data_IF_424422317665
#
_entry.id   IF_424422317665
#
_cell.length_a   1.000
_cell.length_b   1.000
_cell.length_c   1.000
_cell.angle_alpha   90.00
_cell.angle_beta   90.00
_cell.angle_gamma   90.00
#
_symmetry.space_group_name_H-M   'P 1'
#
loop_
_entity.id
_entity.type
_entity.pdbx_description
1 polymer ?
#
# COMPACT_ATOMS: atom_id res chain seq x y z
N UNK A 1 10.52 11.36 15.94
CA UNK A 1 9.54 10.83 15.45
C UNK A 1 8.61 11.56 14.51
N UNK A 2 8.83 11.07 12.95
CA UNK A 2 8.20 11.59 12.06
C UNK A 2 6.87 11.51 12.59
N UNK A 3 5.79 13.04 11.88
CA UNK A 3 4.52 13.35 12.27
C UNK A 3 4.15 11.98 11.03
N UNK A 4 3.34 11.26 11.08
CA UNK A 4 2.33 10.61 10.22
C UNK A 4 1.13 11.50 9.81
N UNK A 5 0.97 12.11 8.95
CA UNK A 5 -0.06 12.99 8.30
C UNK A 5 -1.10 12.18 7.99
N UNK A 6 -0.92 10.95 8.25
CA UNK A 6 -2.55 9.94 7.77
C UNK A 6 -3.64 9.59 9.13
N UNK A 7 -4.69 10.04 9.19
CA UNK A 7 -5.74 9.25 9.82
C UNK A 7 -5.70 7.75 10.65
N UNK A 8 -5.58 7.46 12.06
CA UNK A 8 -5.44 6.49 12.43
C UNK A 8 -6.40 5.37 11.61
N UNK A 9 -7.43 5.74 11.75
CA UNK A 9 -8.30 4.96 10.44
C UNK A 9 -7.96 4.45 9.26
N UNK A 10 -7.61 5.24 8.45
CA UNK A 10 -6.68 5.11 7.46
C UNK A 10 -5.71 4.02 7.53
N UNK A 11 -4.69 4.11 8.68
CA UNK A 11 -3.14 3.66 8.56
C UNK A 11 -4.39 2.03 9.39
N UNK A 12 -5.17 1.93 10.17
CA UNK A 12 -5.83 0.79 10.71
C UNK A 12 -6.45 0.11 8.88
N UNK A 13 -6.90 0.93 8.47
CA UNK A 13 -7.46 0.02 7.11
C UNK A 13 -6.63 -0.40 6.23
N UNK A 14 -5.40 0.56 5.92
CA UNK A 14 -4.32 -0.15 4.88
C UNK A 14 -3.78 -1.47 5.75
N UNK A 15 -3.27 -1.30 6.86
CA UNK A 15 -2.63 -2.78 7.34
C UNK A 15 -3.64 -3.72 7.53
N UNK A 16 -5.41 -3.87 7.67
CA UNK A 16 -6.21 -4.91 7.71
C UNK A 16 -6.13 -5.08 6.16
N UNK A 17 -6.10 -4.48 5.46
CA UNK A 17 -6.14 -5.08 3.49
C UNK A 17 -4.48 -5.49 3.40
N UNK A 18 -3.64 -5.18 3.74
CA UNK A 18 -2.44 -5.71 3.57
C UNK A 18 -2.19 -7.23 4.65
N UNK A 19 -3.06 -7.45 5.49
CA UNK A 19 -3.10 -8.23 6.41
C UNK A 19 -3.46 -9.05 5.62
N UNK A 20 -4.72 -9.10 5.07
CA UNK A 20 -6.12 -10.11 4.89
C UNK A 20 -5.76 -10.07 3.20
N UNK A 21 -4.21 -9.63 2.91
CA UNK A 21 -4.02 -10.15 1.47
C UNK A 21 -4.96 -9.50 0.43
N UNK A 22 -5.75 -8.64 0.21
CA UNK A 22 -6.24 -7.80 -0.23
C UNK A 22 -7.91 -8.46 -0.04
N UNK A 23 -8.50 -9.42 0.63
CA UNK A 23 -9.68 -10.20 0.65
C UNK A 23 -10.71 -9.65 0.71
N UNK A 24 -10.46 -8.14 1.86
CA UNK A 24 -11.64 -7.25 2.19
C UNK A 24 -11.48 -6.58 1.09
N UNK A 25 -10.86 -6.24 0.03
CA UNK A 25 -11.06 -5.25 -0.88
C UNK A 25 -12.00 -5.75 -1.93
N UNK A 26 -12.86 -5.28 -2.84
CA UNK A 26 -13.40 -5.18 -4.03
C UNK A 26 -11.76 -4.61 -4.97
N UNK A 27 -12.09 -5.93 -5.53
CA UNK A 27 -10.17 -4.86 -6.41
C UNK A 27 -10.98 -4.21 -7.72
N UNK A 28 -9.94 -3.28 -7.96
CA UNK A 28 -10.39 -1.80 -9.03
C UNK A 28 -10.10 -2.96 -10.18
N UNK A 29 -10.82 -2.40 -11.09
CA UNK A 29 -10.96 -2.74 -12.53
C UNK A 29 -9.94 -3.16 -13.10
N UNK A 30 -8.51 -2.26 -12.99
CA UNK A 30 -7.14 -2.47 -13.24
C UNK A 30 -6.36 -3.39 -12.80
N UNK A 31 -7.24 -3.90 -11.33
CA UNK A 31 -6.46 -5.65 -10.71
C UNK A 31 -5.53 -4.37 -9.85
N UNK A 32 -5.26 -3.59 -9.60
CA UNK A 32 -3.96 -2.97 -8.52
C UNK A 32 -5.14 -2.38 -7.14
N UNK A 33 -3.81 -2.38 -6.08
CA UNK A 33 -4.44 -1.71 -5.08
C UNK A 33 -3.67 -0.57 -5.14
N UNK A 34 -4.03 1.07 -4.78
CA UNK A 34 -3.52 1.74 -5.20
C UNK A 34 -3.32 2.92 -3.36
N UNK A 35 -2.20 3.24 -3.49
CA UNK A 35 -1.21 3.96 -2.52
C UNK A 35 -1.00 5.74 -2.67
N UNK A 36 -0.90 5.85 -1.43
CA UNK A 36 -0.49 7.35 -1.56
C UNK A 36 0.89 7.34 -0.03
N UNK A 37 1.71 8.19 -0.64
CA UNK A 37 2.67 8.34 0.04
C UNK A 37 2.82 9.72 0.81
N UNK A 38 3.38 9.94 2.06
CA UNK A 38 3.59 10.75 2.59
C UNK A 38 4.23 12.47 1.87
N UNK A 39 5.00 11.34 1.00
CA UNK A 39 5.99 13.39 -0.03
C UNK A 39 4.96 13.51 -0.71
N UNK A 40 3.99 12.59 -1.42
CA UNK A 40 2.74 13.22 -2.66
C UNK A 40 2.99 11.82 -3.69
N UNK A 41 3.45 10.88 -3.64
CA UNK A 41 4.09 9.72 -4.47
C UNK A 41 2.74 9.26 -4.72
N UNK A 42 2.58 8.80 -5.73
CA UNK A 42 1.39 7.66 -6.34
C UNK A 42 2.35 6.20 -6.90
N UNK A 43 1.74 5.12 -5.75
CA UNK A 43 2.23 4.19 -5.92
C UNK A 43 0.97 2.93 -6.11
N UNK A 44 0.99 1.92 -6.68
CA UNK A 44 0.23 0.64 -7.15
C UNK A 44 0.91 -1.07 -6.55
N UNK A 45 -0.05 -1.81 -5.82
CA UNK A 45 0.45 -3.25 -6.24
C UNK A 45 -0.50 -3.97 -6.41
N UNK A 46 0.23 -5.26 -7.68
CA UNK A 46 -0.77 -5.88 -8.21
C UNK A 46 -1.65 -6.66 -7.39
N UNK A 47 -2.81 -7.15 -7.38
CA UNK A 47 -4.06 -7.88 -6.66
C UNK A 47 -3.14 -9.25 -6.50
N UNK A 48 -2.92 -10.12 -7.74
CA UNK A 48 -2.29 -11.03 -7.36
C UNK A 48 -0.89 -11.33 -6.55
N UNK A 49 0.03 -10.44 -6.49
CA UNK A 49 1.33 -10.10 -6.35
C UNK A 49 0.98 -10.21 -4.65
N UNK A 50 -0.08 -8.86 -4.33
CA UNK A 50 -0.59 -9.09 -2.45
C UNK A 50 -1.30 -10.29 -2.03
N UNK A 51 -2.14 -11.06 -2.73
CA UNK A 51 -2.78 -12.06 -2.84
C UNK A 51 -1.16 -13.32 -2.32
N UNK A 52 -0.72 -13.19 -3.09
CA UNK A 52 0.58 -13.88 -2.88
C UNK A 52 1.43 -13.55 -1.75
N UNK A 53 1.14 -12.61 -0.71
CA UNK A 53 2.05 -12.45 0.14
C UNK A 53 3.07 -11.57 -0.39
N UNK A 54 3.38 -11.09 -1.30
CA UNK A 54 4.39 -10.00 -1.74
C UNK A 54 4.35 -8.43 -1.79
N UNK A 55 4.63 -7.60 -0.66
CA UNK A 55 4.20 -6.25 -0.66
C UNK A 55 5.52 -5.36 -1.80
N UNK A 56 4.73 -5.26 -2.64
CA UNK A 56 5.11 -4.13 -4.05
C UNK A 56 4.27 -3.02 -3.99
N UNK A 57 5.05 -2.08 -4.05
CA UNK A 57 4.34 -0.94 -4.82
C UNK A 57 5.42 -0.26 -5.36
N UNK A 58 4.91 -0.40 -6.77
CA UNK A 58 5.04 0.23 -7.65
C UNK A 58 5.02 2.05 -8.14
N UNK A 59 6.08 2.57 -7.78
CA UNK A 59 6.09 4.24 -8.55
C UNK A 59 5.43 4.89 -9.26
N UNK A 60 4.37 4.91 -9.35
CA UNK A 60 3.56 5.46 -11.34
C UNK A 60 4.00 6.64 -11.71
N UNK A 61 4.94 7.54 -11.34
CA UNK A 61 6.19 8.55 -11.79
C UNK A 61 6.88 7.92 -12.31
N UNK A 62 7.81 7.27 -11.08
CA UNK A 62 9.23 6.28 -11.73
C UNK A 62 9.76 5.21 -12.02
N UNK A 63 8.25 4.16 -11.97
CA UNK A 63 8.30 2.83 -12.18
C UNK A 63 8.98 2.03 -11.01
N UNK A 64 9.85 2.60 -10.43
CA UNK A 64 10.85 2.23 -9.53
C UNK A 64 9.73 0.81 -8.80
N UNK A 65 10.38 0.27 -8.26
CA UNK A 65 9.64 -0.90 -7.13
C UNK A 65 10.22 -1.01 -5.52
N UNK A 66 9.47 -0.32 -4.85
CA UNK A 66 9.68 -0.78 -3.10
C UNK A 66 9.31 -1.43 -2.97
N UNK A 67 9.95 -2.58 -2.34
CA UNK A 67 9.87 -3.97 -1.67
C UNK A 67 9.58 -3.64 -0.28
N UNK A 68 8.37 -4.55 0.53
CA UNK A 68 8.53 -4.59 1.58
C UNK A 68 8.74 -6.03 2.36
N UNK A 69 8.89 -6.08 3.55
CA UNK A 69 8.70 -7.33 4.50
C UNK A 69 7.28 -7.54 5.06
N UNK A 70 7.13 -6.73 5.77
CA UNK A 70 5.39 -6.71 6.42
C UNK A 70 4.71 -5.60 6.00
N UNK A 71 3.50 -5.84 6.64
CA UNK A 71 2.26 -4.58 6.18
C UNK A 71 2.72 -3.36 7.16
N UNK A 72 3.61 -3.50 8.14
CA UNK A 72 3.54 -2.18 8.72
C UNK A 72 5.02 -1.48 8.25
N UNK A 73 5.76 -1.99 7.63
CA UNK A 73 6.95 -1.55 6.91
C UNK A 73 6.09 -0.47 5.58
N UNK A 74 5.01 -1.14 4.98
CA UNK A 74 4.42 -0.33 4.07
C UNK A 74 4.02 1.38 4.40
N UNK A 75 3.67 0.99 5.58
CA UNK A 75 3.01 2.21 6.37
C UNK A 75 4.34 2.98 6.81
N UNK A 76 5.57 2.74 7.75
CA UNK A 76 6.42 3.09 7.90
C UNK A 76 7.25 3.78 6.93
N UNK A 77 7.04 3.42 5.88
CA UNK A 77 7.65 4.01 4.78
C UNK A 77 6.92 5.73 3.74
N UNK A 78 6.01 5.41 4.69
CA UNK A 78 4.93 6.79 4.58
C UNK A 78 3.53 6.45 3.30
N UNK A 79 3.78 5.01 3.03
CA UNK A 79 2.26 4.63 1.95
C UNK A 79 1.52 4.49 3.15
N UNK A 80 0.00 4.89 2.52
CA UNK A 80 -1.16 4.57 2.66
C UNK A 80 -1.98 4.09 1.51
N UNK A 81 -3.39 3.61 2.13
CA UNK A 81 -4.77 3.28 0.81
C UNK A 81 -4.79 4.58 0.09
N UNK A 82 -4.79 4.99 -1.18
CA UNK A 82 -5.70 5.67 -1.80
C UNK A 82 -7.24 6.06 -2.26
#
# INVERSE_FOLDING_TARGET
MATFNWSQSLLSQTVETLTTQGMNLVPTPDGHVHFKSLDGRHGSMDVLSLMSGKFEITDKKTYDVERFSTPEAVIAAGWALD
#
